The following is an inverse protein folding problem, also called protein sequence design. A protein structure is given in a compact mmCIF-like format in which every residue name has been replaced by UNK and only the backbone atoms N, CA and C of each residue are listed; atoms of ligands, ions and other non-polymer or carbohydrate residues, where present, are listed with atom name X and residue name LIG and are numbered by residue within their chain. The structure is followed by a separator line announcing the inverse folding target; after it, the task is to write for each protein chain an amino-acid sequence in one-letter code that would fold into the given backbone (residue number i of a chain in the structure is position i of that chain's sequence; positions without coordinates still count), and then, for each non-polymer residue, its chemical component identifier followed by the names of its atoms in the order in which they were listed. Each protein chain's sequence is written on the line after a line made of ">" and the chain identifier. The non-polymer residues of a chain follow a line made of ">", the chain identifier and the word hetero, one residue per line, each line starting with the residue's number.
data_IF_131494881529
#
_entry.id   IF_131494881529
#
_cell.length_a   1.000
_cell.length_b   1.000
_cell.length_c   1.000
_cell.angle_alpha   90.00
_cell.angle_beta   90.00
_cell.angle_gamma   90.00
#
_symmetry.space_group_name_H-M   'P 1'
#
loop_
_entity.id
_entity.type
_entity.pdbx_description
1 polymer ?
#
# COMPACT_ATOMS: atom_id res chain seq x y z
N UNK A 1 43.19 3.78 -0.31
CA UNK A 1 43.18 2.76 -1.39
C UNK A 1 43.57 1.54 -0.21
N UNK A 2 41.75 0.94 -0.24
CA UNK A 2 41.40 -0.90 0.00
C UNK A 2 40.98 -0.27 1.02
N UNK A 3 39.47 -0.67 0.52
CA UNK A 3 38.60 -1.70 0.27
C UNK A 3 37.65 -2.28 0.70
N UNK A 4 36.88 -1.38 0.26
CA UNK A 4 35.43 -1.22 0.98
C UNK A 4 33.99 -2.50 -0.35
N UNK A 5 34.62 -3.79 -0.70
CA UNK A 5 33.95 -4.65 -1.16
C UNK A 5 33.73 -5.76 0.00
N UNK A 6 33.78 -5.96 1.09
CA UNK A 6 33.89 -7.11 1.96
C UNK A 6 31.92 -6.90 2.22
N UNK A 7 30.77 -6.50 2.39
CA UNK A 7 29.89 -6.73 3.19
C UNK A 7 28.34 -6.87 1.67
N UNK A 8 28.64 -7.66 1.41
CA UNK A 8 27.34 -8.23 -0.15
C UNK A 8 26.94 -9.61 0.48
N UNK A 9 26.75 -9.31 1.94
CA UNK A 9 25.70 -10.26 2.11
C UNK A 9 24.60 -9.80 3.10
N UNK A 10 24.49 -8.74 3.32
CA UNK A 10 22.84 -8.23 3.99
C UNK A 10 22.11 -7.95 3.19
N UNK A 11 22.43 -8.25 1.74
CA UNK A 11 20.83 -8.39 0.98
C UNK A 11 20.19 -9.03 0.79
N UNK A 12 20.38 -10.02 1.98
CA UNK A 12 19.45 -11.41 2.26
C UNK A 12 17.84 -10.78 2.37
N UNK A 13 17.61 -10.41 1.26
CA UNK A 13 15.88 -10.33 2.00
C UNK A 13 15.32 -11.00 2.69
N UNK A 14 14.78 -11.09 3.56
CA UNK A 14 14.17 -11.98 4.28
C UNK A 14 12.40 -12.04 3.90
N UNK A 15 11.87 -12.98 3.30
CA UNK A 15 10.86 -12.82 2.39
C UNK A 15 9.65 -13.10 3.54
N UNK A 16 8.76 -12.67 4.32
CA UNK A 16 7.71 -13.11 5.26
C UNK A 16 7.11 -14.30 4.48
N UNK A 17 7.31 -15.20 3.73
CA UNK A 17 6.58 -16.36 3.98
C UNK A 17 7.78 -17.17 4.36
N UNK A 18 7.77 -17.79 5.45
CA UNK A 18 8.72 -19.22 5.33
C UNK A 18 8.39 -20.65 4.47
N UNK A 19 9.20 -20.22 3.61
CA UNK A 19 9.14 -20.90 2.48
C UNK A 19 10.10 -22.44 3.26
N UNK A 20 9.27 -23.55 2.86
CA UNK A 20 9.97 -24.67 2.75
C UNK A 20 11.87 -24.44 2.53
N UNK A 21 12.49 -24.97 3.09
CA UNK A 21 14.14 -24.16 2.57
C UNK A 21 13.71 -25.27 1.05
N UNK A 22 13.92 -24.42 -0.48
CA UNK A 22 14.72 -24.81 -1.23
C UNK A 22 15.45 -24.72 -0.93
N UNK A 23 16.47 -26.30 -1.24
CA UNK A 23 18.15 -26.12 -1.71
C UNK A 23 18.04 -26.01 -3.17
N UNK A 24 17.65 -24.56 -3.20
CA UNK A 24 17.97 -24.12 -4.64
C UNK A 24 19.32 -24.68 -5.52
N UNK A 25 19.32 -25.65 -6.58
CA UNK A 25 20.31 -25.50 -6.57
C UNK A 25 21.41 -24.57 -7.54
N UNK A 26 22.33 -24.55 -6.95
CA UNK A 26 23.26 -23.49 -7.92
C UNK A 26 23.35 -23.97 -9.45
N UNK A 27 23.24 -23.05 -10.04
CA UNK A 27 23.28 -22.81 -11.52
C UNK A 27 24.99 -23.43 -12.05
N UNK A 28 24.97 -24.26 -12.75
CA UNK A 28 26.13 -24.78 -12.99
C UNK A 28 25.91 -24.89 -14.39
N UNK A 29 26.46 -23.39 -15.34
CA UNK A 29 26.07 -23.10 -16.60
C UNK A 29 26.80 -24.21 -17.91
N UNK A 30 28.16 -24.38 -17.23
CA UNK A 30 28.82 -25.49 -17.81
C UNK A 30 28.13 -27.41 -17.55
N UNK A 31 27.12 -27.51 -17.38
CA UNK A 31 26.31 -28.83 -16.81
C UNK A 31 25.22 -28.35 -18.51
N UNK A 32 24.80 -27.32 -18.84
CA UNK A 32 24.31 -27.53 -20.03
C UNK A 32 25.11 -27.66 -20.90
N UNK A 33 24.74 -28.79 -22.13
CA UNK A 33 24.90 -29.85 -23.41
C UNK A 33 24.56 -28.87 -24.39
N UNK A 34 23.00 -28.85 -24.59
CA UNK A 34 22.42 -27.99 -25.60
C UNK A 34 21.39 -28.09 -25.33
N UNK A 35 20.81 -26.51 -25.91
CA UNK A 35 19.21 -26.56 -26.31
C UNK A 35 18.64 -27.09 -27.42
N UNK A 36 17.64 -27.46 -27.96
CA UNK A 36 17.05 -27.83 -28.84
C UNK A 36 15.33 -27.13 -28.73
N UNK A 37 15.07 -26.97 -30.19
CA UNK A 37 13.96 -26.11 -30.35
C UNK A 37 12.86 -26.59 -31.09
N UNK A 38 11.68 -26.85 -30.61
CA UNK A 38 10.64 -27.80 -31.09
C UNK A 38 9.18 -26.77 -31.26
N UNK A 39 9.01 -25.94 -32.02
CA UNK A 39 7.64 -25.07 -31.67
C UNK A 39 6.27 -26.01 -31.62
N UNK A 40 5.66 -25.99 -30.44
CA UNK A 40 5.68 -24.68 -29.30
C UNK A 40 6.44 -25.12 -28.23
N UNK A 41 7.58 -26.31 -28.45
CA UNK A 41 8.05 -26.55 -27.35
C UNK A 41 9.88 -26.24 -27.26
N UNK A 42 10.33 -25.99 -25.98
CA UNK A 42 11.90 -25.85 -25.93
C UNK A 42 12.05 -26.95 -24.99
N UNK A 43 13.53 -27.31 -25.34
CA UNK A 43 14.28 -28.63 -24.72
C UNK A 43 15.57 -28.31 -24.17
N UNK A 44 15.74 -28.27 -22.69
CA UNK A 44 17.35 -28.11 -22.47
C UNK A 44 17.73 -29.70 -22.35
N UNK A 45 18.91 -29.86 -22.73
CA UNK A 45 19.78 -31.15 -22.12
C UNK A 45 20.88 -30.80 -21.52
N UNK A 46 20.84 -31.09 -20.11
CA UNK A 46 22.33 -31.41 -19.42
C UNK A 46 22.97 -32.63 -19.91
N UNK A 47 24.25 -32.81 -19.21
CA UNK A 47 25.56 -33.33 -19.75
C UNK A 47 25.59 -34.44 -19.04
N UNK A 48 24.35 -34.42 -18.30
CA UNK A 48 23.77 -35.76 -17.32
C UNK A 48 22.73 -36.65 -17.75
N UNK A 49 22.40 -36.29 -18.91
CA UNK A 49 21.34 -36.80 -19.64
C UNK A 49 19.98 -36.17 -19.32
N UNK A 50 20.19 -35.78 -18.29
CA UNK A 50 18.79 -34.99 -17.67
C UNK A 50 17.95 -33.91 -18.63
N UNK A 51 16.77 -34.02 -19.01
CA UNK A 51 16.00 -32.96 -20.30
C UNK A 51 15.22 -32.37 -18.99
N UNK A 52 14.26 -31.29 -19.67
CA UNK A 52 14.02 -29.83 -19.39
C UNK A 52 13.16 -29.82 -20.23
N UNK A 53 11.88 -29.27 -20.12
CA UNK A 53 10.59 -29.08 -21.44
C UNK A 53 10.02 -28.45 -20.58
N UNK A 54 10.04 -27.11 -21.93
CA UNK A 54 8.79 -26.14 -21.67
C UNK A 54 8.21 -26.38 -23.08
N UNK A 55 6.58 -26.29 -22.98
CA UNK A 55 5.75 -25.92 -23.43
C UNK A 55 4.84 -24.92 -23.47
N UNK A 56 4.34 -23.92 -24.58
CA UNK A 56 4.44 -23.13 -24.71
C UNK A 56 2.35 -23.44 -24.76
N UNK A 57 1.54 -22.28 -24.12
CA UNK A 57 -0.07 -22.82 -23.95
C UNK A 57 -0.33 -22.59 -25.00
N UNK A 58 -1.55 -23.26 -25.09
CA UNK A 58 -2.57 -23.07 -26.91
C UNK A 58 -2.84 -21.30 -26.92
N UNK A 59 -2.68 -20.70 -27.54
CA UNK A 59 -2.72 -19.30 -27.82
C UNK A 59 -1.69 -18.21 -27.66
N UNK A 60 -1.00 -18.37 -26.64
CA UNK A 60 0.57 -17.93 -26.75
C UNK A 60 1.36 -17.81 -28.00
N UNK A 61 2.01 -16.98 -28.26
CA UNK A 61 3.45 -17.06 -29.08
C UNK A 61 4.56 -17.81 -28.76
N UNK A 62 5.13 -18.51 -29.16
CA UNK A 62 5.94 -18.94 -29.11
C UNK A 62 7.58 -18.45 -28.47
N UNK A 63 7.80 -17.96 -27.86
CA UNK A 63 9.08 -17.26 -27.51
C UNK A 63 10.64 -18.03 -27.42
N UNK A 64 11.31 -18.59 -28.21
CA UNK A 64 12.28 -19.13 -27.52
C UNK A 64 13.27 -18.64 -26.38
N UNK A 65 13.78 -17.56 -26.00
CA UNK A 65 14.44 -16.72 -24.78
C UNK A 65 12.84 -17.02 -23.62
N UNK A 66 12.36 -17.19 -23.80
CA UNK A 66 11.01 -17.56 -23.25
C UNK A 66 10.96 -18.92 -22.47
N UNK A 67 10.96 -19.83 -23.55
CA UNK A 67 11.10 -21.27 -23.19
C UNK A 67 12.58 -21.81 -22.66
N UNK A 68 13.55 -20.91 -22.74
CA UNK A 68 14.70 -21.07 -22.50
C UNK A 68 15.01 -20.65 -20.85
N UNK A 69 14.28 -19.79 -20.50
CA UNK A 69 14.13 -19.37 -18.97
C UNK A 69 13.19 -20.30 -18.07
N UNK A 70 12.52 -20.55 -19.07
CA UNK A 70 11.59 -21.80 -18.50
C UNK A 70 12.06 -23.07 -17.77
N UNK A 71 13.03 -23.20 -18.89
CA UNK A 71 13.76 -24.85 -18.80
C UNK A 71 14.76 -24.34 -17.52
N UNK A 72 15.53 -23.30 -17.20
CA UNK A 72 16.50 -23.31 -16.20
C UNK A 72 15.70 -23.06 -15.05
N UNK A 73 14.41 -22.17 -15.38
CA UNK A 73 13.63 -22.45 -14.27
C UNK A 73 13.59 -23.87 -13.50
N UNK A 74 13.03 -24.65 -14.21
CA UNK A 74 12.86 -26.23 -13.90
C UNK A 74 14.02 -27.03 -13.14
N UNK A 75 15.03 -26.43 -13.71
CA UNK A 75 16.43 -27.26 -13.42
C UNK A 75 16.70 -26.74 -12.09
N UNK A 76 16.52 -25.64 -11.80
CA UNK A 76 16.61 -24.68 -9.96
C UNK A 76 16.04 -25.11 -9.38
N UNK A 77 14.90 -25.04 -9.17
CA UNK A 77 14.30 -25.84 -8.67
C UNK A 77 13.71 -27.14 -8.77
N UNK A 78 14.30 -27.98 -9.51
CA UNK A 78 14.16 -29.10 -9.82
C UNK A 78 12.73 -29.95 -10.40
N UNK A 79 11.29 -28.59 -10.63
CA UNK A 79 10.51 -28.93 -10.23
C UNK A 79 9.94 -28.05 -11.26
N UNK A 80 8.10 -28.13 -11.48
CA UNK A 80 7.76 -26.71 -11.71
C UNK A 80 7.40 -25.84 -10.43
N UNK A 81 7.08 -26.27 -9.45
CA UNK A 81 6.69 -25.25 -7.83
C UNK A 81 7.47 -24.13 -8.23
N UNK A 82 8.23 -23.67 -9.19
CA UNK A 82 8.94 -22.07 -8.79
C UNK A 82 7.74 -21.44 -10.06
N UNK A 83 6.46 -21.85 -10.37
CA UNK A 83 5.40 -21.11 -10.69
C UNK A 83 4.32 -20.57 -9.46
N UNK A 84 4.28 -21.29 -8.37
CA UNK A 84 3.65 -21.12 -7.00
C UNK A 84 4.57 -20.05 -6.38
N UNK A 85 5.91 -20.08 -6.53
CA UNK A 85 7.11 -19.04 -6.16
C UNK A 85 6.65 -17.89 -6.73
N UNK A 86 6.56 -18.00 -7.62
CA UNK A 86 6.84 -16.79 -8.35
C UNK A 86 5.22 -15.81 -8.11
N UNK A 87 3.99 -16.65 -8.20
CA UNK A 87 2.51 -16.13 -7.73
C UNK A 87 2.34 -15.52 -6.26
N UNK A 88 3.32 -16.32 -5.45
CA UNK A 88 3.61 -15.79 -4.03
C UNK A 88 4.08 -14.50 -4.13
N UNK A 89 5.00 -14.05 -4.94
CA UNK A 89 6.21 -12.86 -5.06
C UNK A 89 5.01 -11.77 -5.45
N UNK A 90 4.53 -12.07 -6.19
CA UNK A 90 3.56 -11.16 -6.62
C UNK A 90 2.27 -10.72 -6.24
N UNK A 91 2.09 -11.83 -5.36
CA UNK A 91 0.68 -11.26 -4.29
C UNK A 91 0.71 -10.80 -3.21
N UNK A 92 2.47 -11.02 -2.22
CA UNK A 92 3.49 -10.10 -1.56
C UNK A 92 3.12 -9.15 -1.74
N UNK A 93 3.93 -8.23 -3.30
CA UNK A 93 3.63 -6.76 -3.71
C UNK A 93 2.32 -6.29 -3.74
N UNK A 94 1.31 -7.21 -4.11
CA UNK A 94 -0.35 -6.63 -4.14
C UNK A 94 -0.37 -6.47 -2.68
N UNK A 95 -0.03 -6.97 -1.97
CA UNK A 95 -0.40 -6.69 -0.60
C UNK A 95 0.19 -5.58 -0.12
N UNK A 96 1.17 -5.35 -0.19
CA UNK A 96 2.04 -4.57 0.28
C UNK A 96 1.46 -3.18 -0.18
N UNK A 97 1.01 -2.88 -1.52
CA UNK A 97 0.66 -2.11 -1.87
C UNK A 97 -1.25 -1.51 -1.78
N UNK A 98 -1.84 -2.67 -1.36
CA UNK A 98 -2.98 -2.45 -0.84
C UNK A 98 -3.14 -1.99 0.60
N UNK A 99 -2.18 -2.48 1.39
CA UNK A 99 -1.70 -1.95 2.72
C UNK A 99 -1.39 -0.54 2.88
N UNK A 100 -0.38 -0.06 1.80
CA UNK A 100 -0.58 1.36 1.74
C UNK A 100 -1.37 2.03 1.50
N UNK A 101 -2.13 1.93 0.59
CA UNK A 101 -3.52 2.68 0.20
C UNK A 101 -4.49 2.37 1.28
N UNK A 102 -4.38 1.24 1.85
CA UNK A 102 -5.29 1.14 3.29
C UNK A 102 -5.18 2.37 3.90
N UNK A 103 -3.69 2.29 4.41
CA UNK A 103 -2.91 3.33 5.56
C UNK A 103 -3.22 4.58 4.90
N UNK A 104 -3.29 4.84 3.82
CA UNK A 104 -3.34 6.43 3.45
C UNK A 104 -4.71 6.81 3.14
N UNK A 105 -6.00 5.93 3.23
CA UNK A 105 -7.29 6.24 3.27
C UNK A 105 -7.85 6.08 4.27
N UNK A 106 -7.30 5.53 5.50
CA UNK A 106 -7.62 5.69 6.68
C UNK A 106 -6.68 6.90 7.69
N UNK A 107 -6.14 7.21 6.73
CA UNK A 107 -4.89 8.78 7.23
C UNK A 107 -5.71 10.07 6.34
N UNK A 108 -6.32 10.14 5.72
CA UNK A 108 -7.61 10.82 5.10
C UNK A 108 -8.67 11.21 5.60
N UNK A 109 -9.25 10.08 5.72
CA UNK A 109 -10.71 10.00 6.72
C UNK A 109 -10.44 10.50 8.18
N UNK A 110 -8.95 9.91 9.13
CA UNK A 110 -9.06 10.83 10.06
C UNK A 110 -8.78 12.10 10.11
N UNK A 111 -8.48 12.13 9.20
CA UNK A 111 -8.01 14.28 8.99
C UNK A 111 -9.14 14.70 8.31
N UNK A 112 -10.23 13.90 7.96
CA UNK A 112 -11.27 14.22 7.53
C UNK A 112 -12.75 14.69 8.45
N UNK A 113 -12.46 13.11 9.26
CA UNK A 113 -13.36 13.74 10.34
C UNK A 113 -12.68 14.70 11.90
N UNK A 114 -11.44 14.73 11.89
CA UNK A 114 -10.97 15.68 12.81
C UNK A 114 -11.60 17.29 11.85
N UNK A 115 -11.05 17.56 10.66
CA UNK A 115 -11.70 18.85 10.19
C UNK A 115 -13.21 18.87 10.61
N UNK A 116 -13.98 18.02 10.08
CA UNK A 116 -15.25 18.12 10.72
C UNK A 116 -15.98 18.34 12.03
N UNK A 117 -14.85 17.54 12.89
CA UNK A 117 -15.47 17.83 14.50
C UNK A 117 -15.15 19.29 14.75
N UNK A 118 -13.76 19.63 14.28
CA UNK A 118 -13.39 20.91 14.27
C UNK A 118 -14.18 21.93 14.28
N UNK A 119 -14.60 22.28 12.79
CA UNK A 119 -15.62 23.14 12.52
C UNK A 119 -17.33 23.23 13.20
N UNK A 120 -17.73 21.79 13.04
CA UNK A 120 -19.05 21.73 14.11
C UNK A 120 -18.51 22.40 15.42
N UNK A 121 -17.73 21.99 16.33
CA UNK A 121 -17.34 22.30 17.44
C UNK A 121 -17.00 24.45 17.73
N UNK A 122 -16.51 24.53 16.49
CA UNK A 122 -16.12 26.03 16.10
C UNK A 122 -18.09 27.02 15.93
N UNK A 123 -18.81 26.49 15.47
CA UNK A 123 -19.46 26.76 14.90
C UNK A 123 -20.90 26.73 16.03
N UNK A 124 -20.42 25.48 17.01
CA UNK A 124 -21.05 25.57 18.33
C UNK A 124 -20.69 26.60 19.32
N UNK A 125 -19.59 27.15 19.44
CA UNK A 125 -18.91 27.85 19.93
C UNK A 125 -19.39 29.54 19.54
N UNK A 126 -19.38 29.67 18.52
CA UNK A 126 -20.16 31.33 17.62
C UNK A 126 -21.67 30.99 18.13
N UNK A 127 -22.38 29.96 17.91
CA UNK A 127 -23.88 30.11 18.21
C UNK A 127 -24.13 30.58 19.39
N UNK A 128 -23.16 29.79 20.62
CA UNK A 128 -23.60 29.77 22.19
C UNK A 128 -22.91 31.44 22.46
N UNK A 129 -21.84 32.17 21.83
CA UNK A 129 -21.64 33.33 21.97
C UNK A 129 -22.43 34.84 21.19
N UNK A 130 -23.14 34.29 20.30
CA UNK A 130 -24.40 35.27 19.60
C UNK A 130 -25.57 34.86 20.77
N UNK A 131 -25.65 33.55 21.07
CA UNK A 131 -27.11 33.87 21.95
C UNK A 131 -26.91 34.40 23.67
N UNK A 132 -25.40 35.09 23.55
CA UNK A 132 -25.04 35.42 25.36
C UNK A 132 -25.34 36.71 24.71
N UNK A 133 -24.42 37.27 23.52
CA UNK A 133 -24.59 38.96 23.38
C UNK A 133 -26.29 39.19 23.01
N UNK A 134 -27.04 38.50 22.56
CA UNK A 134 -28.38 38.97 22.11
C UNK A 134 -29.15 38.63 23.75
N UNK A 135 -29.13 37.99 24.62
CA UNK A 135 -29.69 38.25 26.14
C UNK A 135 -29.15 39.24 26.21
N UNK A 136 -27.81 39.63 27.19
CA UNK A 136 -26.86 40.82 27.10
C UNK A 136 -27.71 42.16 26.42
N UNK A 137 -28.16 42.20 25.88
CA UNK A 137 -28.83 43.49 24.64
C UNK A 137 -30.00 43.71 25.15
N UNK A 138 -30.57 42.09 25.55
CA UNK A 138 -32.23 42.10 25.96
C UNK A 138 -32.53 43.07 26.98
N UNK A 139 -31.78 42.28 28.12
CA UNK A 139 -31.82 42.49 29.46
C UNK A 139 -30.81 44.40 29.55
N UNK A 140 -29.82 44.98 28.39
CA UNK A 140 -29.42 46.33 28.79
C UNK A 140 -30.77 47.08 28.44
N UNK A 141 -31.91 46.88 27.09
CA UNK A 141 -32.77 47.50 26.42
C UNK A 141 -33.82 47.22 27.69
N UNK A 142 -34.10 46.28 28.21
CA UNK A 142 -35.39 46.62 29.29
C UNK A 142 -34.99 47.43 30.34
N UNK A 143 -33.89 47.25 31.40
CA UNK A 143 -33.16 48.03 32.09
C UNK A 143 -33.38 49.68 31.68
N UNK A 144 -33.12 49.74 30.52
CA UNK A 144 -32.84 51.53 29.92
C UNK A 144 -34.10 51.72 29.53
N UNK A 145 -35.46 50.66 29.19
CA UNK A 145 -36.61 51.04 29.30
C UNK A 145 -36.99 51.29 30.62
N UNK A 146 -36.53 50.98 31.55
CA UNK A 146 -37.46 51.02 33.05
C UNK A 146 -36.83 52.61 33.53
N UNK A 147 -35.18 52.59 33.44
CA UNK A 147 -35.07 53.87 33.50
C UNK A 147 -35.64 54.98 32.98
N UNK A 148 -35.56 55.20 31.88
CA UNK A 148 -36.63 55.99 31.11
C UNK A 148 -38.15 56.15 31.65
N UNK A 149 -38.75 55.33 31.72
CA UNK A 149 -40.14 55.54 32.58
C UNK A 149 -39.53 55.80 33.92
N UNK A 150 -38.96 55.52 35.00
CA UNK A 150 -39.02 56.07 36.30
C UNK A 150 -38.45 57.55 35.84
N UNK A 151 -37.48 58.15 34.98
CA UNK A 151 -37.64 58.91 34.60
C UNK A 151 -38.51 60.17 34.38
N UNK A 152 -39.19 59.56 33.35
CA UNK A 152 -40.65 60.72 32.63
C UNK A 152 -41.43 60.45 33.72
N UNK A 153 -41.41 59.63 34.73
CA UNK A 153 -42.72 59.99 36.02
C UNK A 153 -42.36 60.94 36.87
N UNK A 154 -40.55 60.96 36.86
CA UNK A 154 -40.02 62.31 38.18
C UNK A 154 -40.18 63.46 37.78
N UNK A 155 -40.26 63.35 36.29
CA UNK A 155 -41.03 65.33 35.04
C UNK A 155 -42.35 65.06 35.54
N UNK A 156 -43.30 64.52 35.48
CA UNK A 156 -44.59 64.93 35.58
C UNK A 156 -45.21 65.40 36.89
N UNK A 157 -43.87 65.67 38.26
CA UNK A 157 -44.58 66.05 39.53
C UNK A 157 -43.92 66.92 39.64
N UNK A 158 -43.41 68.19 39.02
CA UNK A 158 -43.44 69.14 39.27
C UNK A 158 -44.86 70.18 38.63
#
# INVERSE_FOLDING_TARGET
>A
MTSELDNITDFFWNPPFKFQAFDIKSINLDAIERVEFYPPATKLILKDGSEFVSVTQEGDVFDKERGVQECIMQYLFGDKSYHTYIRSLIKADEKLQNDKEKKLAEEKAAKEAQIKKEKENRDKRIARERARKEYEIEIQKEAYIRAMKEMNKGNEGC
#
